data_IF_196749969503
#
_entry.id   IF_196749969503
#
_cell.length_a   1.000
_cell.length_b   1.000
_cell.length_c   1.000
_cell.angle_alpha   90.00
_cell.angle_beta   90.00
_cell.angle_gamma   90.00
#
_symmetry.space_group_name_H-M   'P 1'
#
loop_
_entity.id
_entity.type
_entity.pdbx_description
1 polymer ?
#
# COMPACT_ATOMS: atom_id res chain seq x y z
N UNK A 1 24.50 -32.28 36.56
CA UNK A 1 24.54 -32.26 35.51
C UNK A 1 23.06 -32.49 35.60
N UNK A 2 22.24 -31.64 35.13
CA UNK A 2 20.73 -31.44 34.78
C UNK A 2 20.49 -31.80 33.71
N UNK A 3 20.05 -32.44 33.66
CA UNK A 3 19.18 -33.08 32.12
C UNK A 3 18.29 -32.20 31.73
N UNK A 4 18.82 -30.77 30.73
CA UNK A 4 18.01 -29.98 30.02
C UNK A 4 16.58 -30.94 29.73
N UNK A 5 15.49 -31.46 29.78
CA UNK A 5 14.06 -31.64 28.98
C UNK A 5 14.12 -31.06 27.83
N UNK A 6 14.33 -30.81 26.80
CA UNK A 6 13.99 -30.08 25.92
C UNK A 6 12.53 -30.08 25.84
N UNK A 7 11.94 -28.94 26.10
CA UNK A 7 10.45 -28.42 25.89
C UNK A 7 10.14 -29.32 24.18
N UNK A 8 8.87 -30.32 24.49
CA UNK A 8 8.64 -30.85 23.15
C UNK A 8 7.93 -30.06 21.72
N UNK A 9 8.14 -28.61 22.50
CA UNK A 9 7.74 -26.97 21.72
C UNK A 9 8.89 -26.81 20.68
N UNK A 10 10.07 -27.50 21.76
CA UNK A 10 11.72 -26.96 20.75
C UNK A 10 11.58 -28.44 20.09
N UNK A 11 11.15 -29.28 20.17
CA UNK A 11 11.55 -30.63 19.26
C UNK A 11 10.66 -30.39 17.82
N UNK A 12 9.96 -29.48 17.74
CA UNK A 12 9.12 -28.99 16.61
C UNK A 12 9.73 -27.32 15.72
N UNK A 13 10.53 -26.89 16.51
CA UNK A 13 11.15 -25.99 16.11
C UNK A 13 11.32 -25.37 14.48
N UNK A 14 11.51 -26.99 14.20
CA UNK A 14 12.13 -27.08 12.51
C UNK A 14 10.88 -26.95 11.64
N UNK A 15 9.64 -27.41 11.77
CA UNK A 15 8.71 -27.71 11.30
C UNK A 15 8.00 -26.23 10.93
N UNK A 16 8.00 -26.48 9.53
CA UNK A 16 6.97 -25.17 9.28
C UNK A 16 5.68 -25.05 9.52
N UNK A 17 4.59 -23.87 10.44
CA UNK A 17 3.37 -23.92 10.36
C UNK A 17 2.07 -24.38 9.38
N UNK A 18 3.01 -24.05 8.32
CA UNK A 18 2.09 -24.03 6.76
C UNK A 18 1.59 -25.51 6.51
N UNK A 19 0.83 -26.29 6.38
CA UNK A 19 -0.16 -27.36 6.22
C UNK A 19 0.40 -27.49 4.67
N UNK A 20 0.36 -28.86 4.47
CA UNK A 20 0.76 -28.84 3.05
C UNK A 20 -0.47 -28.60 1.79
N UNK A 21 -1.54 -28.96 2.43
CA UNK A 21 -2.90 -28.38 1.60
C UNK A 21 -2.49 -26.69 1.40
N UNK A 22 -2.48 -25.86 1.99
CA UNK A 22 -1.95 -24.27 2.36
C UNK A 22 -1.01 -24.23 0.99
N UNK A 23 0.12 -25.49 1.23
CA UNK A 23 1.34 -24.74 0.19
C UNK A 23 0.67 -25.35 -1.36
N UNK A 24 -0.22 -26.00 -1.20
CA UNK A 24 -0.27 -26.24 -2.80
C UNK A 24 -1.66 -24.90 -3.24
N UNK A 25 -2.50 -24.87 -2.03
CA UNK A 25 -3.43 -24.01 -2.69
C UNK A 25 -2.80 -22.30 -2.80
N UNK A 26 -1.05 -21.96 -1.96
CA UNK A 26 -0.84 -20.84 -2.74
C UNK A 26 -0.58 -21.18 -3.91
N UNK A 27 0.27 -22.16 -4.02
CA UNK A 27 1.32 -22.53 -5.51
C UNK A 27 -0.34 -22.22 -6.59
N UNK A 28 -1.03 -22.89 -6.56
CA UNK A 28 -2.26 -22.66 -7.14
C UNK A 28 -2.61 -21.31 -7.53
N UNK A 29 -2.71 -20.98 -6.51
CA UNK A 29 -3.09 -19.01 -6.66
C UNK A 29 -2.31 -18.50 -7.48
N UNK A 30 -0.63 -18.43 -7.27
CA UNK A 30 0.17 -17.59 -7.83
C UNK A 30 0.33 -18.67 -9.10
N UNK A 31 -0.20 -19.36 -9.43
CA UNK A 31 -0.20 -20.03 -11.25
C UNK A 31 -1.48 -19.23 -11.94
N UNK A 32 -2.29 -18.84 -10.56
CA UNK A 32 -3.96 -18.53 -11.35
C UNK A 32 -3.55 -16.80 -11.47
N UNK A 33 -3.12 -16.15 -11.05
CA UNK A 33 -2.50 -14.68 -11.01
C UNK A 33 -1.67 -14.36 -12.22
N UNK A 34 -0.74 -15.26 -12.35
CA UNK A 34 0.14 -15.41 -13.56
C UNK A 34 -0.78 -16.11 -14.93
N UNK A 35 -1.54 -16.59 -15.18
CA UNK A 35 -2.18 -16.56 -16.30
C UNK A 35 -3.23 -15.56 -16.38
N UNK A 36 -3.52 -14.92 -15.26
CA UNK A 36 -4.61 -13.89 -15.43
C UNK A 36 -3.88 -12.74 -15.96
N UNK A 37 -2.77 -12.54 -15.61
CA UNK A 37 -1.95 -11.61 -16.54
C UNK A 37 -1.32 -11.65 -18.00
N UNK A 38 -0.99 -13.12 -18.29
CA UNK A 38 -0.59 -13.69 -19.04
C UNK A 38 -1.80 -13.39 -20.44
N UNK A 39 -2.88 -13.46 -20.15
CA UNK A 39 -4.24 -13.23 -21.06
C UNK A 39 -4.48 -11.73 -21.33
N UNK A 40 -4.19 -10.69 -20.10
CA UNK A 40 -4.20 -9.89 -20.95
C UNK A 40 -2.68 -8.84 -21.37
N UNK A 41 -1.82 -9.82 -21.50
CA UNK A 41 -0.83 -9.21 -22.12
C UNK A 41 0.39 -8.37 -21.36
N UNK A 42 0.14 -8.41 -19.96
CA UNK A 42 0.53 -7.61 -19.39
C UNK A 42 2.63 -8.71 -18.84
N UNK A 43 3.44 -7.58 -18.66
CA UNK A 43 4.73 -8.99 -18.32
C UNK A 43 4.99 -8.62 -17.26
N UNK A 44 5.03 -9.87 -16.89
CA UNK A 44 6.61 -10.13 -15.58
C UNK A 44 7.69 -9.06 -15.24
N UNK A 45 7.45 -8.64 -14.34
CA UNK A 45 8.69 -8.51 -14.21
C UNK A 45 9.59 -8.46 -12.87
N UNK A 46 10.72 -8.72 -12.97
CA UNK A 46 11.76 -8.53 -11.47
C UNK A 46 12.32 -7.43 -11.69
N UNK A 47 12.73 -6.79 -10.10
CA UNK A 47 13.68 -6.04 -9.93
C UNK A 47 13.94 -5.85 -8.28
N UNK A 48 15.39 -5.16 -8.74
CA UNK A 48 16.43 -5.23 -7.40
C UNK A 48 15.23 -5.04 -5.90
N UNK A 49 15.55 -5.66 -5.29
CA UNK A 49 14.94 -5.85 -3.63
C UNK A 49 15.84 -4.62 -2.61
N UNK A 50 16.80 -4.60 -2.96
CA UNK A 50 17.86 -3.51 -2.61
C UNK A 50 18.02 -2.17 -3.23
N UNK A 51 17.96 -1.42 -2.34
CA UNK A 51 17.67 0.10 -3.23
C UNK A 51 18.89 0.97 -2.39
N UNK A 52 19.44 2.31 -3.27
CA UNK A 52 20.16 3.36 -2.15
C UNK A 52 19.43 4.33 -2.15
N UNK A 53 18.07 4.10 -2.19
CA UNK A 53 16.74 5.04 -1.27
C UNK A 53 16.43 4.14 -0.52
N UNK A 54 15.36 4.57 0.28
CA UNK A 54 14.11 3.81 0.80
C UNK A 54 12.75 5.11 0.42
N UNK A 55 11.95 4.45 1.04
CA UNK A 55 10.36 5.08 1.21
C UNK A 55 10.47 6.33 2.44
N UNK A 56 10.02 7.27 1.66
CA UNK A 56 9.45 8.77 2.67
C UNK A 56 8.55 9.13 3.47
N UNK A 57 7.50 7.73 3.06
CA UNK A 57 6.21 7.70 4.15
C UNK A 57 6.28 7.73 5.78
N UNK A 58 6.13 8.95 6.17
CA UNK A 58 6.58 8.85 7.73
C UNK A 58 6.05 7.63 8.62
N UNK A 59 5.00 7.05 8.03
CA UNK A 59 4.47 5.41 9.19
C UNK A 59 4.89 4.62 8.43
N UNK A 60 6.08 4.58 7.33
CA UNK A 60 6.32 3.39 6.38
C UNK A 60 7.87 3.41 7.07
N UNK A 61 8.31 2.03 7.72
CA UNK A 61 9.68 1.90 8.13
C UNK A 61 10.35 1.34 7.22
N UNK A 62 12.03 1.72 7.02
CA UNK A 62 12.30 0.76 6.22
C UNK A 62 13.34 -0.43 6.72
N UNK A 63 13.60 -1.67 6.18
CA UNK A 63 14.82 -2.50 6.21
C UNK A 63 15.75 -1.62 6.00
N UNK A 64 16.87 -1.80 6.65
CA UNK A 64 18.06 -0.78 6.64
C UNK A 64 19.18 -2.30 6.34
N UNK A 65 20.05 -2.33 5.49
CA UNK A 65 21.43 -2.98 5.77
C UNK A 65 22.59 -2.45 4.67
N UNK A 66 23.92 -2.84 5.25
CA UNK A 66 24.99 -2.53 4.91
C UNK A 66 25.24 -2.93 3.17
N UNK A 67 26.44 -2.47 2.88
CA UNK A 67 26.84 -2.87 1.98
C UNK A 67 28.43 -2.42 2.08
N UNK A 68 29.63 -3.58 2.60
CA UNK A 68 30.86 -3.07 2.47
C UNK A 68 31.63 -3.46 0.98
N UNK A 69 32.20 -2.67 0.41
CA UNK A 69 32.95 -2.77 -1.04
C UNK A 69 34.36 -1.80 -0.40
N UNK A 70 35.10 -2.71 -0.50
CA UNK A 70 36.66 -2.71 0.02
C UNK A 70 36.47 -1.72 1.20
N UNK A 71 36.83 -0.54 1.75
CA UNK A 71 37.07 0.55 2.60
C UNK A 71 35.73 1.67 2.76
N UNK A 72 34.84 1.31 1.53
CA UNK A 72 33.45 2.45 1.31
C UNK A 72 32.23 1.44 1.82
N UNK A 73 31.67 1.55 3.18
CA UNK A 73 30.34 1.45 3.54
C UNK A 73 29.09 2.25 3.12
N UNK A 74 28.48 1.60 2.09
CA UNK A 74 26.75 2.18 2.22
C UNK A 74 26.08 1.87 2.44
N UNK A 75 24.77 2.11 3.26
CA UNK A 75 23.56 1.93 3.78
C UNK A 75 22.45 1.90 2.35
N UNK A 76 22.06 0.47 2.22
CA UNK A 76 20.86 -0.10 1.24
C UNK A 76 19.45 -0.26 2.08
N UNK A 77 18.60 -0.15 1.19
CA UNK A 77 16.71 -0.33 1.30
C UNK A 77 16.55 -1.29 1.14
N UNK A 78 15.48 -2.66 1.73
CA UNK A 78 15.05 -3.47 1.22
C UNK A 78 13.78 -2.80 0.95
N UNK A 79 12.95 -3.20 -0.81
CA UNK A 79 11.84 -2.50 -1.02
C UNK A 79 10.65 -2.40 0.07
N UNK A 80 9.96 -2.01 0.19
CA UNK A 80 8.91 -1.60 0.77
C UNK A 80 7.80 -1.65 -0.03
N UNK A 81 8.11 -1.97 -1.59
CA UNK A 81 7.36 -2.10 -2.67
C UNK A 81 8.43 -2.02 -3.63
N UNK A 82 7.64 -2.30 -4.84
CA UNK A 82 8.39 -2.30 -6.63
C UNK A 82 8.32 -0.93 -7.14
N UNK A 83 7.64 -0.17 -6.77
CA UNK A 83 6.96 0.53 -7.22
C UNK A 83 7.95 1.63 -8.19
N UNK A 84 8.81 2.08 -7.05
CA UNK A 84 9.88 3.24 -7.55
C UNK A 84 10.68 2.74 -8.99
N UNK A 85 10.68 1.45 -8.74
CA UNK A 85 11.63 0.54 -9.82
C UNK A 85 10.72 0.43 -10.68
N UNK A 86 9.81 0.03 -10.94
CA UNK A 86 8.52 -0.44 -11.77
C UNK A 86 8.19 0.83 -12.38
N UNK A 87 8.17 2.16 -12.23
CA UNK A 87 7.93 3.31 -12.46
C UNK A 87 9.12 4.01 -13.68
N UNK A 88 10.23 3.29 -13.14
CA UNK A 88 11.55 3.77 -14.04
C UNK A 88 11.30 2.65 -15.12
N UNK A 89 11.07 1.73 -14.87
CA UNK A 89 10.71 0.60 -16.05
C UNK A 89 9.78 1.19 -16.85
N UNK A 90 8.46 1.90 -16.99
CA UNK A 90 7.15 2.49 -17.59
C UNK A 90 7.42 3.61 -18.53
N UNK A 91 8.61 4.52 -17.43
CA UNK A 91 9.42 5.66 -17.98
C UNK A 91 9.97 5.00 -19.33
N UNK A 92 10.60 4.22 -19.23
CA UNK A 92 11.73 3.79 -20.00
C UNK A 92 11.24 2.52 -21.40
N UNK A 93 9.39 2.66 -20.80
CA UNK A 93 8.69 2.38 -22.53
C UNK A 93 8.75 0.77 -22.26
N UNK A 94 8.53 -0.08 -21.38
CA UNK A 94 8.27 -0.89 -20.80
C UNK A 94 6.73 -1.64 -21.37
N UNK A 95 6.28 -0.65 -21.31
CA UNK A 95 4.30 -1.45 -21.77
C UNK A 95 3.96 -1.82 -19.99
N UNK A 96 3.24 -2.54 -20.38
CA UNK A 96 1.69 -2.61 -19.08
C UNK A 96 2.38 -4.06 -18.32
N UNK A 97 3.15 -4.14 -17.42
CA UNK A 97 3.67 -4.59 -16.22
C UNK A 97 3.36 -5.26 -14.90
N UNK A 98 3.76 -6.50 -14.68
CA UNK A 98 3.35 -6.68 -12.86
C UNK A 98 4.66 -7.37 -12.27
N UNK A 99 4.64 -7.25 -10.71
CA UNK A 99 5.55 -7.82 -10.01
C UNK A 99 4.90 -8.90 -8.92
N UNK A 100 5.20 -9.68 -8.91
CA UNK A 100 5.23 -10.70 -8.14
C UNK A 100 6.27 -11.35 -7.16
N UNK A 101 6.66 -10.95 -6.24
CA UNK A 101 7.69 -11.44 -5.44
C UNK A 101 7.41 -10.95 -3.99
N UNK A 102 8.91 -10.38 -3.34
CA UNK A 102 9.30 -9.93 -1.86
C UNK A 102 8.95 -8.58 -1.98
N UNK A 103 8.15 -8.21 -0.65
CA UNK A 103 9.02 -6.56 -0.41
C UNK A 103 8.70 -7.19 1.41
N UNK A 104 9.17 -5.71 1.77
CA UNK A 104 10.08 -5.86 3.26
C UNK A 104 9.21 -4.32 3.77
N UNK A 105 8.48 -5.04 4.80
CA UNK A 105 7.87 -3.53 5.85
C UNK A 105 8.05 -3.84 7.22
N UNK A 106 9.01 -2.76 7.94
CA UNK A 106 9.37 -2.84 9.46
C UNK A 106 8.54 -1.99 9.88
N UNK A 107 7.44 -3.27 10.00
CA UNK A 107 6.29 -2.67 10.81
C UNK A 107 6.18 -4.24 12.31
N UNK A 108 5.34 -3.90 12.98
CA UNK A 108 5.21 -4.53 14.16
C UNK A 108 4.42 -6.12 13.75
N UNK A 109 4.83 -7.17 13.99
CA UNK A 109 4.75 -8.29 13.07
C UNK A 109 3.50 -8.64 14.41
N UNK A 110 2.20 -8.85 13.37
CA UNK A 110 1.20 -9.23 13.65
C UNK A 110 0.58 -10.68 13.41
N UNK A 111 -0.86 -10.80 13.79
CA UNK A 111 -1.45 -11.88 13.25
C UNK A 111 -1.75 -11.85 11.66
N UNK A 112 -1.43 -10.65 10.79
CA UNK A 112 -2.42 -10.30 9.38
C UNK A 112 -0.60 -10.07 8.95
N UNK A 113 0.54 -9.28 9.27
CA UNK A 113 1.63 -8.66 8.86
C UNK A 113 2.72 -9.20 9.34
N UNK A 114 3.63 -9.86 8.21
CA UNK A 114 4.82 -10.65 8.17
C UNK A 114 5.97 -9.34 7.55
N UNK A 115 7.18 -9.18 8.27
CA UNK A 115 7.64 -8.51 7.77
C UNK A 115 8.52 -8.49 6.72
N UNK A 116 8.58 -9.71 6.26
CA UNK A 116 8.34 -10.38 4.53
C UNK A 116 7.11 -10.85 3.82
N UNK A 117 6.83 -10.31 2.74
CA UNK A 117 5.76 -11.15 2.65
C UNK A 117 5.73 -10.79 0.94
N UNK A 118 5.13 -11.58 0.25
CA UNK A 118 4.64 -11.32 -1.19
C UNK A 118 3.32 -10.43 -1.24
N UNK A 119 4.40 -9.29 -2.81
CA UNK A 119 3.38 -8.11 -3.21
C UNK A 119 3.19 -8.85 -4.58
N UNK A 120 1.96 -8.58 -5.12
CA UNK A 120 1.28 -8.46 -6.52
C UNK A 120 1.36 -6.57 -6.83
N UNK A 121 2.05 -6.37 -7.25
CA UNK A 121 1.76 -5.12 -7.82
C UNK A 121 1.89 -5.00 -9.38
N UNK A 122 1.14 -4.23 -9.92
CA UNK A 122 1.38 -3.86 -11.59
C UNK A 122 0.49 -2.55 -11.85
N UNK A 123 1.34 -2.45 -13.26
CA UNK A 123 0.97 -0.89 -13.99
C UNK A 123 0.23 -1.09 -15.43
N UNK A 124 -0.88 -0.37 -15.66
CA UNK A 124 -1.77 -0.42 -17.14
C UNK A 124 -1.80 1.12 -17.26
N UNK A 125 -0.58 1.15 -18.39
CA UNK A 125 -0.49 2.50 -19.36
C UNK A 125 -2.31 2.53 -20.06
N UNK A 126 -2.62 4.10 -20.30
CA UNK A 126 -4.04 4.21 -20.41
C UNK A 126 -5.12 3.90 -19.87
N UNK A 127 -4.67 3.61 -18.07
CA UNK A 127 -5.83 3.08 -17.65
C UNK A 127 -5.73 4.41 -16.67
N UNK A 128 -7.12 4.90 -16.18
CA UNK A 128 -7.17 5.71 -14.63
C UNK A 128 -7.34 4.64 -13.91
N UNK A 129 -7.95 5.69 -12.54
CA UNK A 129 -8.39 4.37 -11.64
C UNK A 129 -9.43 3.18 -11.82
N UNK A 130 -10.60 4.03 -12.40
CA UNK A 130 -11.76 3.24 -12.46
C UNK A 130 -11.67 1.93 -13.44
N UNK A 131 -10.83 2.14 -14.40
CA UNK A 131 -10.25 1.03 -15.02
C UNK A 131 -9.36 0.26 -14.35
N UNK A 132 -8.58 0.31 -13.72
CA UNK A 132 -8.10 -0.18 -12.51
C UNK A 132 -8.58 -1.34 -11.76
N UNK A 133 -9.88 -0.33 -11.11
CA UNK A 133 -10.58 -1.03 -10.02
C UNK A 133 -11.50 -1.89 -10.58
N UNK A 134 -11.74 -1.87 -11.68
CA UNK A 134 -12.33 -3.08 -12.70
C UNK A 134 -11.56 -4.43 -13.21
N UNK A 135 -10.58 -4.00 -13.23
CA UNK A 135 -9.40 -4.96 -13.58
C UNK A 135 -9.38 -5.84 -12.16
N UNK A 136 -8.88 -4.88 -11.35
CA UNK A 136 -8.80 -5.70 -9.85
C UNK A 136 -9.99 -6.43 -9.27
N UNK A 137 -11.04 -6.17 -9.95
CA UNK A 137 -12.28 -6.76 -9.39
C UNK A 137 -12.24 -8.14 -10.18
N UNK A 138 -12.19 -7.94 -11.50
CA UNK A 138 -11.89 -9.36 -12.49
C UNK A 138 -10.47 -10.33 -11.73
N UNK A 139 -9.53 -9.54 -11.26
CA UNK A 139 -8.89 -10.55 -10.49
C UNK A 139 -9.25 -11.36 -9.35
N UNK A 140 -10.45 -10.48 -8.33
CA UNK A 140 -10.39 -11.13 -7.59
C UNK A 140 -11.38 -12.17 -7.45
N UNK A 141 -12.54 -11.66 -8.41
CA UNK A 141 -13.49 -12.43 -8.92
C UNK A 141 -12.75 -13.86 -9.60
N UNK A 142 -11.49 -13.41 -10.19
CA UNK A 142 -11.12 -15.23 -11.04
C UNK A 142 -10.33 -15.92 -9.94
N UNK A 143 -9.54 -15.40 -8.71
CA UNK A 143 -8.13 -15.74 -8.46
C UNK A 143 -9.23 -16.46 -6.67
N UNK A 144 -10.20 -15.48 -6.10
CA UNK A 144 -10.65 -16.04 -4.64
C UNK A 144 -12.07 -16.59 -5.10
N UNK A 145 -12.89 -16.70 -6.15
CA UNK A 145 -14.03 -17.08 -6.12
C UNK A 145 -15.14 -16.57 -5.48
N UNK A 146 -15.46 -15.19 -5.61
CA UNK A 146 -15.66 -14.19 -4.91
C UNK A 146 -16.68 -13.10 -5.63
N UNK A 147 -17.88 -12.68 -5.24
CA UNK A 147 -19.09 -11.99 -6.50
C UNK A 147 -18.21 -10.38 -6.41
N UNK A 148 -18.33 -9.37 -7.73
CA UNK A 148 -18.42 -8.35 -7.86
C UNK A 148 -18.25 -7.55 -6.79
N UNK A 149 -17.46 -6.55 -6.73
CA UNK A 149 -17.17 -5.97 -5.64
C UNK A 149 -18.11 -4.80 -5.26
N UNK A 150 -18.63 -4.55 -4.58
CA UNK A 150 -19.01 -2.96 -3.74
C UNK A 150 -18.32 -1.33 -3.97
N UNK A 151 -18.53 -0.29 -4.66
CA UNK A 151 -17.84 0.45 -4.92
C UNK A 151 -18.50 1.71 -3.98
N UNK A 152 -17.63 2.29 -3.49
CA UNK A 152 -18.16 3.55 -2.15
C UNK A 152 -17.59 4.10 -1.88
N UNK A 153 -17.52 5.68 -2.38
CA UNK A 153 -16.12 6.87 -2.08
C UNK A 153 -16.12 7.12 -0.76
N UNK A 154 -14.98 7.79 -0.29
CA UNK A 154 -14.47 7.98 1.12
C UNK A 154 -15.06 8.65 2.05
N UNK A 155 -16.12 9.56 0.68
CA UNK A 155 -16.87 10.64 1.46
C UNK A 155 -18.58 9.80 1.82
N UNK A 156 -18.96 9.38 1.02
CA UNK A 156 -20.03 8.37 1.28
C UNK A 156 -20.14 7.96 2.16
N UNK A 157 -18.43 6.69 2.49
CA UNK A 157 -18.66 5.68 3.51
C UNK A 157 -18.57 6.44 4.73
N UNK A 158 -17.95 7.51 5.19
CA UNK A 158 -18.26 8.32 6.15
C UNK A 158 -19.89 9.42 6.93
N UNK A 159 -20.64 9.77 5.22
CA UNK A 159 -21.40 10.26 5.71
C UNK A 159 -22.80 9.16 6.09
N UNK A 160 -22.22 8.07 5.73
CA UNK A 160 -23.41 6.46 5.79
C UNK A 160 -22.93 5.88 7.11
N UNK A 161 -21.92 6.00 7.23
CA UNK A 161 -21.25 4.92 8.66
C UNK A 161 -21.44 5.74 9.47
N UNK A 162 -21.10 6.66 9.70
CA UNK A 162 -20.63 8.07 10.60
C UNK A 162 -21.40 9.21 11.01
N UNK A 163 -22.12 9.19 10.08
CA UNK A 163 -23.48 10.86 9.68
C UNK A 163 -22.34 11.81 9.46
N UNK A 164 -21.29 12.05 9.40
CA UNK A 164 -20.45 12.90 9.21
C UNK A 164 -20.12 13.26 7.60
N UNK A 165 -20.23 14.52 7.09
CA UNK A 165 -19.71 14.89 5.56
C UNK A 165 -18.15 15.61 6.40
N UNK A 166 -17.31 14.79 5.41
CA UNK A 166 -16.06 15.29 5.82
C UNK A 166 -15.61 16.26 4.90
N UNK A 167 -16.12 17.10 4.12
CA UNK A 167 -15.99 18.54 3.84
C UNK A 167 -16.52 19.56 4.46
N UNK A 168 -17.00 19.24 5.23
CA UNK A 168 -18.14 20.12 5.98
C UNK A 168 -17.58 20.41 7.64
N UNK A 169 -17.26 18.86 8.27
CA UNK A 169 -17.01 18.68 9.72
C UNK A 169 -15.74 19.44 9.88
N UNK A 170 -16.16 19.82 11.14
CA UNK A 170 -14.58 20.33 11.82
C UNK A 170 -13.93 19.64 12.32
N UNK A 171 -13.01 20.16 12.80
CA UNK A 171 -11.98 19.17 13.50
C UNK A 171 -12.65 18.53 14.97
N UNK A 172 -12.77 19.29 16.05
CA UNK A 172 -14.06 19.41 16.45
C UNK A 172 -14.86 17.84 16.37
N UNK A 173 -15.70 18.12 15.64
CA UNK A 173 -16.65 17.37 15.54
C UNK A 173 -16.02 15.75 15.39
N UNK A 174 -14.68 15.75 14.32
CA UNK A 174 -14.59 14.67 13.94
C UNK A 174 -14.10 14.15 15.19
N UNK A 175 -12.88 14.66 16.09
CA UNK A 175 -12.34 14.45 17.72
C UNK A 175 -13.81 14.17 18.10
N UNK A 176 -14.45 14.78 18.10
CA UNK A 176 -16.05 14.40 19.36
C UNK A 176 -16.26 12.93 18.88
N UNK A 177 -16.71 12.94 17.65
CA UNK A 177 -17.12 11.10 16.87
C UNK A 177 -16.20 10.13 17.21
N UNK A 178 -14.81 10.46 17.39
CA UNK A 178 -13.64 9.41 17.91
C UNK A 178 -13.74 9.45 19.18
N UNK A 179 -14.14 10.12 20.07
CA UNK A 179 -13.65 10.39 21.53
C UNK A 179 -14.59 9.32 22.80
N UNK A 180 -16.00 8.76 21.61
CA UNK A 180 -17.07 7.50 22.46
C UNK A 180 -16.14 6.25 22.44
N UNK A 181 -14.89 6.24 21.59
CA UNK A 181 -14.90 5.06 21.61
C UNK A 181 -12.99 5.08 22.27
N UNK A 182 -12.88 6.15 22.22
CA UNK A 182 -11.00 6.42 22.28
C UNK A 182 -10.88 7.27 23.51
N UNK A 183 -10.16 6.53 24.48
CA UNK A 183 -9.47 7.17 25.90
C UNK A 183 -7.70 7.56 25.88
N UNK A 184 -7.41 8.19 24.73
CA UNK A 184 -6.22 8.56 24.53
C UNK A 184 -6.47 10.62 24.10
N UNK A 185 -5.00 11.24 24.08
CA UNK A 185 -5.76 12.70 23.60
C UNK A 185 -5.07 12.70 22.67
N UNK A 186 -6.65 13.05 21.75
CA UNK A 186 -5.98 13.21 20.30
C UNK A 186 -6.43 14.78 19.81
N UNK A 187 -6.37 15.60 21.00
CA UNK A 187 -6.75 16.76 20.53
C UNK A 187 -5.55 17.73 19.79
N UNK A 188 -4.57 16.95 19.62
CA UNK A 188 -3.54 17.78 19.13
C UNK A 188 -3.07 16.21 18.12
N UNK A 189 -3.80 15.54 17.89
CA UNK A 189 -4.05 14.71 16.21
C UNK A 189 -4.04 15.79 14.84
N UNK A 190 -3.37 15.36 13.53
CA UNK A 190 -4.09 16.14 12.57
C UNK A 190 -5.09 15.45 12.19
N UNK A 191 -6.05 16.33 11.06
CA UNK A 191 -7.28 15.70 10.72
C UNK A 191 -7.56 14.82 10.14
N UNK A 192 -5.76 14.86 8.91
CA UNK A 192 -6.13 12.96 8.46
C UNK A 192 -5.96 12.35 9.54
N UNK A 193 -5.16 12.21 10.27
CA UNK A 193 -4.92 10.75 12.00
C UNK A 193 -6.37 10.55 12.60
N UNK A 194 -7.37 12.14 12.68
CA UNK A 194 -8.15 11.43 13.18
C UNK A 194 -9.56 10.82 12.20
N UNK A 195 -9.32 11.10 10.81
CA UNK A 195 -10.53 10.28 9.65
C UNK A 195 -10.14 9.07 9.72
N UNK A 196 -8.27 8.79 9.94
CA UNK A 196 -8.27 7.49 9.63
C UNK A 196 -8.54 7.00 10.77
N UNK A 197 -8.19 6.79 11.92
CA UNK A 197 -8.88 6.49 13.16
C UNK A 197 -10.18 6.50 12.77
N UNK A 198 -10.86 7.35 12.95
CA UNK A 198 -12.74 7.10 12.57
C UNK A 198 -12.90 5.79 11.39
N UNK A 199 -12.14 6.32 10.18
CA UNK A 199 -12.32 5.06 8.98
C UNK A 199 -12.20 3.16 9.77
N UNK A 200 -10.90 3.28 10.49
CA UNK A 200 -10.44 2.11 10.76
C UNK A 200 -11.22 1.29 12.00
N UNK A 201 -11.86 2.47 12.56
CA UNK A 201 -12.60 1.67 13.96
C UNK A 201 -14.15 1.98 13.54
N UNK A 202 -14.77 2.82 12.96
CA UNK A 202 -16.56 2.48 12.06
C UNK A 202 -16.47 2.18 10.49
N UNK A 203 -15.59 2.07 10.33
CA UNK A 203 -15.80 1.92 8.66
C UNK A 203 -15.62 0.68 8.17
N UNK A 204 -14.21 0.47 8.06
CA UNK A 204 -13.26 -1.01 7.99
C UNK A 204 -14.04 -1.75 8.47
N UNK A 205 -14.56 -2.14 9.28
CA UNK A 205 -15.31 -3.44 10.16
C UNK A 205 -16.09 -3.60 9.51
N UNK A 206 -17.19 -2.72 8.66
CA UNK A 206 -18.39 -2.99 8.30
C UNK A 206 -18.29 -3.56 6.77
N UNK A 207 -17.50 -2.86 6.21
CA UNK A 207 -17.15 -2.91 4.38
C UNK A 207 -16.66 -4.48 3.80
N UNK A 208 -16.65 -4.76 2.71
CA UNK A 208 -16.14 -5.74 2.49
C UNK A 208 -16.58 -7.05 3.26
N UNK A 209 -17.80 -7.52 3.57
CA UNK A 209 -17.92 -8.92 4.79
C UNK A 209 -18.28 -9.80 3.80
N UNK A 210 -19.14 -9.68 2.94
CA UNK A 210 -19.66 -10.83 1.54
C UNK A 210 -18.94 -10.50 0.94
N UNK A 211 -18.95 -9.39 0.02
CA UNK A 211 -18.17 -9.62 -1.20
C UNK A 211 -16.91 -8.23 -1.21
N UNK A 212 -16.02 -7.90 -1.57
CA UNK A 212 -14.92 -7.22 -1.75
C UNK A 212 -16.12 -5.72 -1.88
N UNK A 213 -15.15 -4.65 -0.95
CA UNK A 213 -15.67 -3.51 -1.37
C UNK A 213 -14.50 -2.30 -1.89
N UNK A 214 -14.57 -1.88 -2.72
CA UNK A 214 -13.47 -0.44 -3.01
C UNK A 214 -13.91 0.99 -2.48
N UNK A 215 -13.25 1.49 -1.36
CA UNK A 215 -13.08 2.84 -1.14
C UNK A 215 -12.48 3.34 -1.98
N UNK A 216 -13.10 4.40 -2.62
CA UNK A 216 -12.56 5.43 -3.75
C UNK A 216 -12.58 6.81 -3.24
N UNK A 217 -11.95 7.74 -3.95
CA UNK A 217 -11.88 9.65 -4.12
C UNK A 217 -11.39 9.91 -2.65
N UNK A 218 -9.97 9.19 -1.96
CA UNK A 218 -10.29 9.68 -0.88
C UNK A 218 -9.13 11.48 -0.95
N UNK A 219 -9.47 11.82 0.37
CA UNK A 219 -8.99 13.34 0.42
C UNK A 219 -7.66 13.49 -0.09
N UNK A 220 -7.62 14.64 -0.96
CA UNK A 220 -6.49 15.31 -1.33
C UNK A 220 -5.14 14.98 -0.15
N UNK A 221 -5.35 15.60 1.02
CA UNK A 221 -4.40 15.23 1.95
C UNK A 221 -3.83 14.09 1.87
N UNK A 222 -4.42 13.03 1.54
CA UNK A 222 -3.88 11.21 2.08
C UNK A 222 -3.85 10.56 0.53
N UNK A 223 -3.45 11.59 -0.65
CA UNK A 223 -3.26 11.03 -1.84
C UNK A 223 -1.98 10.28 -2.20
N UNK A 224 -0.94 10.27 -1.28
CA UNK A 224 0.23 9.05 -1.37
C UNK A 224 0.70 9.79 -3.19
N UNK A 225 1.11 8.84 -3.93
CA UNK A 225 1.61 9.03 -5.44
C UNK A 225 0.39 9.03 -6.39
N UNK A 226 -0.95 9.61 -5.61
CA UNK A 226 -2.07 9.87 -6.55
C UNK A 226 -2.16 10.94 -7.53
N UNK A 227 -2.64 11.05 -8.40
CA UNK A 227 -3.25 12.19 -8.89
C UNK A 227 -4.11 13.16 -8.45
N UNK A 228 -4.38 14.48 -7.89
CA UNK A 228 -5.55 15.32 -7.74
C UNK A 228 -6.73 15.07 -8.52
N UNK A 229 -7.68 15.05 -8.26
CA UNK A 229 -9.36 15.10 -9.35
C UNK A 229 -9.24 16.21 -9.78
N UNK A 230 -9.13 16.50 -11.22
CA UNK A 230 -9.05 17.95 -11.43
C UNK A 230 -10.50 18.29 -11.68
N UNK A 231 -11.49 17.62 -11.32
CA UNK A 231 -13.51 18.06 -11.32
C UNK A 231 -13.22 18.88 -9.86
N UNK A 232 -12.43 17.84 -8.91
CA UNK A 232 -12.74 18.45 -7.44
C UNK A 232 -11.47 18.07 -7.20
N UNK A 233 -10.82 19.40 -6.36
CA UNK A 233 -8.99 19.04 -5.71
C UNK A 233 -9.45 18.70 -4.42
N UNK A 234 -10.46 18.47 -3.89
CA UNK A 234 -10.53 18.10 -2.60
C UNK A 234 -10.26 16.21 -2.79
N UNK A 235 -10.71 15.93 -3.45
CA UNK A 235 -9.89 14.58 -3.67
C UNK A 235 -8.83 13.55 -4.61
N UNK A 236 -8.42 12.93 -4.32
CA UNK A 236 -7.32 11.87 -4.91
C UNK A 236 -7.74 10.51 -5.66
N UNK A 237 -7.38 10.73 -7.25
CA UNK A 237 -7.21 9.18 -7.64
C UNK A 237 -6.61 8.41 -7.22
N UNK A 238 -7.42 7.53 -5.37
CA UNK A 238 -7.12 6.75 -4.97
C UNK A 238 -7.84 5.69 -4.66
N UNK A 239 -7.65 4.54 -4.49
CA UNK A 239 -8.38 3.58 -4.67
C UNK A 239 -7.92 2.81 -3.21
N UNK A 240 -8.84 1.91 -2.24
CA UNK A 240 -8.39 0.81 -1.50
C UNK A 240 -9.41 -0.01 -1.59
N UNK A 241 -9.28 -1.42 -1.48
CA UNK A 241 -9.82 -2.52 -1.39
C UNK A 241 -10.34 -3.60 -0.35
N UNK A 242 -11.30 -3.72 0.46
CA UNK A 242 -11.10 -4.15 1.40
C UNK A 242 -12.47 -5.56 1.68
N UNK A 243 -11.71 -6.53 2.15
CA UNK A 243 -12.53 -8.36 2.14
C UNK A 243 -12.10 -8.35 3.63
N UNK A 244 -13.11 -8.76 3.95
CA UNK A 244 -13.39 -9.78 5.15
C UNK A 244 -12.46 -8.99 6.74
N UNK A 245 -12.64 -7.66 6.85
CA UNK A 245 -11.63 -6.75 7.24
C UNK A 245 -10.15 -6.50 7.18
N UNK A 246 -9.39 -6.97 5.92
CA UNK A 246 -8.15 -6.86 5.55
C UNK A 246 -8.78 -6.36 4.59
N UNK A 247 -7.57 -4.80 4.42
CA UNK A 247 -7.23 -4.14 3.28
C UNK A 247 -6.33 -5.02 1.68
N UNK A 248 -6.94 -5.12 0.90
CA UNK A 248 -6.07 -6.06 -0.06
C UNK A 248 -5.39 -5.82 -1.26
N UNK A 249 -5.66 -4.38 -1.21
CA UNK A 249 -4.91 -3.79 -1.92
C UNK A 249 -5.24 -2.04 -2.29
N UNK A 250 -4.15 -1.18 -2.45
CA UNK A 250 -4.16 -0.55 -2.50
C UNK A 250 -3.44 0.59 -3.93
N UNK A 251 -4.39 1.41 -4.79
CA UNK A 251 -3.89 1.37 -5.86
C UNK A 251 -4.96 3.40 -6.57
N UNK A 252 -3.48 3.63 -7.65
CA UNK A 252 -3.63 5.41 -7.42
C UNK A 252 -3.72 5.24 -9.49
N UNK A 253 -4.74 6.29 -9.62
CA UNK A 253 -3.99 6.95 -10.95
C UNK A 253 -2.63 7.51 -10.79
N UNK A 254 -1.69 7.07 -11.27
CA UNK A 254 -0.25 7.45 -11.07
C UNK A 254 0.16 9.26 -11.23
N UNK A 255 0.81 9.75 -10.31
CA UNK A 255 0.88 11.28 -10.18
C UNK A 255 2.31 11.28 -11.27
N UNK A 256 2.25 12.20 -12.42
CA UNK A 256 3.36 12.26 -13.54
C UNK A 256 4.55 13.10 -13.30
N UNK A 257 3.78 13.94 -12.52
CA UNK A 257 4.37 15.66 -12.03
C UNK A 257 5.43 15.58 -11.42
N UNK A 258 6.86 15.32 -11.96
CA UNK A 258 8.02 15.44 -10.84
C UNK A 258 8.27 16.41 -9.72
N UNK A 259 8.14 17.97 -9.96
CA UNK A 259 8.06 18.79 -9.13
C UNK A 259 7.28 18.67 -7.92
N UNK A 260 5.78 17.87 -8.12
CA UNK A 260 4.52 17.63 -7.63
C UNK A 260 5.22 16.18 -6.16
N UNK A 261 6.11 15.49 -7.10
CA UNK A 261 6.28 14.77 -6.45
C UNK A 261 7.27 14.79 -5.73
N UNK A 262 8.47 15.52 -5.98
CA UNK A 262 9.35 15.79 -4.91
C UNK A 262 9.22 16.82 -3.75
N UNK A 263 8.08 17.48 -3.90
CA UNK A 263 6.88 18.33 -2.79
C UNK A 263 6.71 17.62 -1.66
N UNK A 264 5.90 16.58 -2.26
CA UNK A 264 5.34 15.41 -1.29
C UNK A 264 6.27 14.79 -0.61
N UNK A 265 7.43 14.25 -1.02
CA UNK A 265 8.95 13.46 -0.91
C UNK A 265 9.45 14.20 0.27
N UNK A 266 9.51 16.03 0.19
CA UNK A 266 9.49 16.81 1.25
C UNK A 266 9.02 17.42 1.94
N UNK A 267 7.47 17.03 1.93
CA UNK A 267 6.79 17.39 2.93
C UNK A 267 6.09 16.08 4.16
N UNK A 268 6.61 14.55 3.54
CA UNK A 268 7.02 13.24 4.29
C UNK A 268 8.04 13.81 5.16
N UNK A 269 9.09 14.05 4.51
CA UNK A 269 10.44 14.32 5.56
C UNK A 269 10.37 15.32 6.79
N UNK A 270 9.27 16.22 6.23
CA UNK A 270 9.30 17.28 7.15
C UNK A 270 8.53 16.34 8.79
N UNK A 271 7.33 15.99 8.26
CA UNK A 271 6.27 14.92 9.22
C UNK A 271 7.61 13.91 9.74
N UNK A 272 8.07 13.33 9.42
CA UNK A 272 9.04 12.41 9.63
C UNK A 272 10.15 13.14 10.98
N UNK A 273 10.48 14.65 10.26
CA UNK A 273 11.61 14.77 11.84
C UNK A 273 10.43 15.36 12.39
N UNK A 274 9.41 16.16 12.64
CA UNK A 274 8.49 16.56 13.32
C UNK A 274 7.99 15.55 14.51
N UNK A 275 7.79 13.69 14.11
CA UNK A 275 7.62 12.86 15.02
C UNK A 275 8.75 12.13 15.54
N UNK A 276 9.72 12.80 15.25
CA UNK A 276 11.47 12.20 15.48
C UNK A 276 11.67 11.11 15.17
N UNK A 277 11.43 10.79 13.65
CA UNK A 277 11.45 9.26 12.68
C UNK A 277 12.76 9.95 11.97
N UNK A 278 13.67 9.47 11.44
CA UNK A 278 14.71 9.38 10.96
C UNK A 278 14.40 9.80 9.62
N UNK A 279 14.84 11.18 9.01
CA UNK A 279 14.42 11.59 7.49
C UNK A 279 15.33 10.26 6.23
N UNK A 280 14.15 10.22 5.34
CA UNK A 280 14.72 9.30 4.34
C UNK A 280 15.05 9.82 2.98
N UNK A 281 16.38 10.03 2.40
CA UNK A 281 16.86 10.47 1.17
C UNK A 281 15.64 10.11 0.12
N UNK A 282 15.00 11.06 -0.76
CA UNK A 282 14.44 10.66 -1.80
C UNK A 282 14.85 9.88 -2.76
N UNK A 283 14.38 9.30 -3.71
CA UNK A 283 14.33 8.56 -4.85
C UNK A 283 14.91 9.76 -6.01
N UNK A 284 16.00 9.96 -6.38
CA UNK A 284 16.47 10.96 -7.25
C UNK A 284 16.31 10.34 -8.92
N UNK A 285 16.50 8.95 -8.27
CA UNK A 285 16.09 8.25 -10.11
C UNK A 285 14.68 8.07 -10.39
N UNK A 286 13.74 7.93 -9.52
CA UNK A 286 12.15 8.16 -9.76
C UNK A 286 12.18 9.51 -10.09
N UNK A 287 12.64 10.41 -9.32
CA UNK A 287 12.63 11.93 -10.11
C UNK A 287 12.99 12.25 -11.12
N UNK A 288 13.91 11.89 -11.64
CA UNK A 288 14.75 11.67 -13.16
C UNK A 288 13.92 10.92 -14.36
N UNK A 289 12.89 9.97 -13.82
CA UNK A 289 12.23 9.29 -14.42
C UNK A 289 10.90 9.85 -15.02
N UNK A 290 9.74 10.63 -13.88
CA UNK A 290 9.13 11.27 -13.77
C UNK A 290 9.56 12.50 -14.91
N UNK A 291 10.80 13.68 -14.74
CA UNK A 291 11.00 14.71 -15.80
C UNK A 291 11.56 14.01 -17.23
N UNK A 292 11.87 12.62 -17.35
CA UNK A 292 12.00 11.99 -18.26
C UNK A 292 10.65 11.70 -19.31
N UNK A 293 9.25 11.55 -18.23
CA UNK A 293 8.20 11.46 -19.23
C UNK A 293 7.66 9.68 -18.38
N UNK A 294 6.66 9.76 -17.29
CA UNK A 294 6.14 9.00 -17.10
C UNK A 294 4.88 8.65 -17.63
N UNK A 295 4.65 7.28 -18.87
CA UNK A 295 3.49 7.87 -19.49
C UNK A 295 2.40 7.55 -18.72
N UNK A 296 0.75 7.93 -19.57
CA UNK A 296 -0.32 7.99 -18.31
C UNK A 296 -0.51 6.61 -18.10
N UNK A 297 -0.99 6.04 -16.56
CA UNK A 297 -1.09 4.79 -16.18
C UNK A 297 -1.72 5.26 -14.80
N UNK A 298 -2.04 3.53 -14.42
CA UNK A 298 -2.78 3.50 -12.93
C UNK A 298 -2.24 2.48 -12.39
N UNK A 299 -1.65 2.13 -11.62
CA UNK A 299 -0.64 0.93 -10.79
C UNK A 299 -1.46 0.67 -9.30
N UNK A 300 -1.80 -0.61 -8.74
CA UNK A 300 -2.33 -1.19 -7.50
C UNK A 300 -1.13 -2.55 -6.99
#
# INVERSE_FOLDING_TARGET
>A
MKNSRCNPADLAAWQMQITPANLHLRAHLLARIRAFFSHKNVTEVEVPVLSHSGVTDPYLDNFVTQLTLGQSTTSLYLQTSPEYAMKRMLASGSGCIYYLGKAFRHEDAGRQHNPEFTMLEWYRIDFDDRALMQEVDALLMDVLDVLSAEYLSYHAAFLYYIGLDINTATHDELIAALAMDFHYDIQQASRDHVLQLLFNIHIEPKIGQERPCFIFDFPASQAALAKITAADPRYAHRFEVYFKGLELANGYWELTDAVEQSRRFAADNAVREAIGVEQVAPDSRLIAALEHGLPECAGV
#
